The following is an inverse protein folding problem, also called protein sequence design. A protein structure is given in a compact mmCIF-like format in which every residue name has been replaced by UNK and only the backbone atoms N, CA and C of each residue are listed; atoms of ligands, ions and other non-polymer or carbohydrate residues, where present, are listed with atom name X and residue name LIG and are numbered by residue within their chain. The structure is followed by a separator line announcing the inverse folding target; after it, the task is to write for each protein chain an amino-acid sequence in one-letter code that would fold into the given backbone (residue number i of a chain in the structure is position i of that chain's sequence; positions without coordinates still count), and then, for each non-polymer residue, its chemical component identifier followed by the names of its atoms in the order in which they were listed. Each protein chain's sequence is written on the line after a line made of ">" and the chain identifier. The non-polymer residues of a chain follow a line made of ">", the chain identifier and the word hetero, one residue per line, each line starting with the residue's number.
data_IF_732375455173
#
_entry.id   IF_732375455173
#
_cell.length_a   1.000
_cell.length_b   1.000
_cell.length_c   1.000
_cell.angle_alpha   90.00
_cell.angle_beta   90.00
_cell.angle_gamma   90.00
#
_symmetry.space_group_name_H-M   'P 1'
#
loop_
_entity.id
_entity.type
_entity.pdbx_description
1 polymer ?
#
# COMPACT_ATOMS: atom_id res chain seq x y z
N UNK A 1 -24.55 -14.35 -3.39
CA UNK A 1 -24.48 -14.00 -4.43
C UNK A 1 -24.78 -12.36 -4.77
N UNK A 2 -26.10 -11.88 -3.92
CA UNK A 2 -26.60 -11.10 -3.88
C UNK A 2 -25.80 -9.79 -3.30
N UNK A 3 -25.49 -10.26 -1.95
CA UNK A 3 -24.52 -9.54 -1.68
C UNK A 3 -23.40 -8.98 -2.04
N UNK A 4 -22.52 -9.42 -2.68
CA UNK A 4 -21.39 -9.27 -3.60
C UNK A 4 -21.41 -7.96 -4.76
N UNK A 5 -22.77 -8.31 -5.73
CA UNK A 5 -23.31 -7.28 -6.21
C UNK A 5 -23.37 -6.04 -5.91
N UNK A 6 -24.26 -6.11 -4.59
CA UNK A 6 -24.61 -4.75 -4.21
C UNK A 6 -23.25 -4.18 -3.31
N UNK A 7 -22.31 -5.28 -3.44
CA UNK A 7 -21.06 -3.75 -2.54
C UNK A 7 -20.44 -3.73 -3.77
N UNK A 8 -20.62 -3.98 -4.86
CA UNK A 8 -19.57 -3.35 -6.08
C UNK A 8 -20.45 -2.22 -6.87
N UNK A 9 -21.73 -2.44 -6.33
CA UNK A 9 -22.38 -1.56 -6.94
C UNK A 9 -22.74 -0.15 -6.02
N UNK A 10 -22.21 -0.43 -4.83
CA UNK A 10 -21.81 0.74 -3.10
C UNK A 10 -20.56 1.63 -3.68
N UNK A 11 -19.42 0.49 -4.12
CA UNK A 11 -18.21 0.58 -4.27
C UNK A 11 -18.39 1.56 -5.77
N UNK A 12 -18.71 0.98 -6.62
CA UNK A 12 -18.87 1.48 -8.05
C UNK A 12 -19.57 2.80 -8.21
N UNK A 13 -20.43 3.17 -7.17
CA UNK A 13 -21.27 4.67 -7.22
C UNK A 13 -20.60 5.65 -6.26
N UNK A 14 -19.52 5.56 -5.49
CA UNK A 14 -18.68 6.20 -4.50
C UNK A 14 -17.92 7.26 -5.18
N UNK A 15 -18.85 8.93 -5.13
CA UNK A 15 -18.82 9.66 -5.38
C UNK A 15 -17.64 10.29 -4.58
N UNK A 16 -16.10 10.80 -5.09
CA UNK A 16 -14.75 10.85 -5.03
C UNK A 16 -15.09 12.45 -4.64
N UNK A 17 -15.49 13.70 -4.91
CA UNK A 17 -15.54 14.71 -4.24
C UNK A 17 -16.58 14.62 -3.05
N UNK A 18 -17.17 13.90 -2.29
CA UNK A 18 -18.12 13.65 -1.29
C UNK A 18 -17.17 13.66 -0.49
N UNK A 19 -16.32 12.20 -0.51
CA UNK A 19 -14.91 11.64 0.17
C UNK A 19 -14.08 12.46 0.30
N UNK A 20 -13.44 13.40 -0.86
CA UNK A 20 -12.77 14.50 -0.46
C UNK A 20 -13.00 15.40 0.72
N UNK A 21 -14.46 15.82 0.04
CA UNK A 21 -15.19 17.12 1.24
C UNK A 21 -14.74 16.89 2.48
N UNK A 22 -15.22 14.98 2.99
CA UNK A 22 -15.57 14.65 4.23
C UNK A 22 -14.23 14.20 4.99
N UNK A 23 -12.86 13.69 3.99
CA UNK A 23 -12.24 12.72 4.54
C UNK A 23 -11.35 13.95 5.55
N UNK A 24 -10.96 13.44 6.90
CA UNK A 24 -9.95 14.11 7.90
C UNK A 24 -9.14 12.62 8.14
N UNK A 25 -7.92 13.80 8.46
CA UNK A 25 -6.61 12.49 8.82
C UNK A 25 -7.10 12.27 10.08
N UNK A 26 -7.09 10.66 10.08
CA UNK A 26 -7.30 9.65 10.97
C UNK A 26 -9.10 9.51 10.97
N UNK A 27 -9.28 10.18 10.17
CA UNK A 27 -11.10 9.53 10.22
C UNK A 27 -11.22 8.75 9.20
N UNK A 28 -11.32 7.90 9.11
CA UNK A 28 -11.85 7.05 7.33
C UNK A 28 -13.29 7.02 6.89
N UNK A 29 -13.20 7.61 5.96
CA UNK A 29 -14.61 7.64 5.12
C UNK A 29 -15.51 6.74 5.07
N UNK A 30 -16.36 6.18 6.06
CA UNK A 30 -17.90 5.03 5.79
C UNK A 30 -18.27 5.03 4.43
N UNK A 31 -18.55 4.18 4.15
CA UNK A 31 -19.13 3.63 3.15
C UNK A 31 -19.94 2.52 3.05
N UNK A 32 -20.12 1.69 3.41
CA UNK A 32 -21.57 0.60 4.12
C UNK A 32 -21.00 -0.51 4.86
N UNK A 33 -21.74 -1.07 5.27
CA UNK A 33 -21.88 -2.17 6.28
C UNK A 33 -21.73 -3.45 5.15
N UNK A 34 -20.95 -4.69 5.74
CA UNK A 34 -20.92 -6.10 4.61
C UNK A 34 -20.04 -7.27 5.46
N UNK A 35 -20.33 -8.53 4.92
CA UNK A 35 -19.79 -9.28 5.71
C UNK A 35 -18.75 -9.87 5.13
N UNK A 36 -17.69 -10.37 6.45
CA UNK A 36 -16.15 -10.35 5.91
C UNK A 36 -16.54 -12.13 4.66
N UNK A 37 -17.23 -12.56 4.46
CA UNK A 37 -17.39 -13.47 2.95
C UNK A 37 -18.06 -12.64 1.97
N UNK A 38 -18.65 -11.87 1.75
CA UNK A 38 -18.95 -10.96 0.83
C UNK A 38 -18.03 -10.15 0.30
N UNK A 39 -17.30 -9.50 1.32
CA UNK A 39 -15.48 -8.78 0.84
C UNK A 39 -14.30 -9.75 0.55
N UNK A 40 -14.49 -10.54 1.00
CA UNK A 40 -13.24 -11.46 1.06
C UNK A 40 -13.68 -11.83 -0.50
N UNK A 41 -14.92 -12.41 -1.10
CA UNK A 41 -14.79 -12.83 -2.45
C UNK A 41 -15.12 -11.78 -3.56
N UNK A 42 -15.26 -10.20 -3.07
CA UNK A 42 -15.21 -9.18 -4.11
C UNK A 42 -14.16 -8.83 -3.87
N UNK A 43 -12.73 -9.17 -2.85
CA UNK A 43 -11.81 -8.44 -2.93
C UNK A 43 -10.67 -9.45 -3.67
N UNK A 44 -11.13 -10.97 -3.98
CA UNK A 44 -10.80 -12.29 -4.94
C UNK A 44 -10.85 -12.24 -6.03
N UNK A 45 -11.84 -10.92 -6.65
CA UNK A 45 -12.07 -10.85 -8.08
C UNK A 45 -11.35 -9.31 -8.34
N UNK A 46 -10.77 -9.58 -9.91
CA UNK A 46 -10.50 -8.54 -10.46
C UNK A 46 -9.58 -7.14 -9.79
N UNK A 47 -8.08 -7.56 -10.20
CA UNK A 47 -7.70 -6.14 -10.62
C UNK A 47 -8.23 -4.73 -10.00
N UNK A 48 -8.59 -4.16 -8.94
CA UNK A 48 -8.82 -2.87 -8.44
C UNK A 48 -7.41 -2.62 -7.60
N UNK A 49 -6.14 -3.00 -7.66
CA UNK A 49 -4.62 -2.51 -7.45
C UNK A 49 -5.00 -0.75 -6.70
N UNK A 50 -5.85 -0.01 -7.59
CA UNK A 50 -6.21 1.08 -6.69
C UNK A 50 -7.40 0.85 -5.14
N UNK A 51 -8.23 0.25 -5.29
CA UNK A 51 -8.39 0.07 -4.24
C UNK A 51 -8.32 -0.83 -2.82
N UNK A 52 -7.32 -1.19 -3.22
CA UNK A 52 -6.53 -2.19 -2.19
C UNK A 52 -5.87 -1.25 -1.31
N UNK A 53 -5.36 -0.54 -2.05
CA UNK A 53 -4.48 1.16 -0.94
C UNK A 53 -5.38 2.49 -0.17
N UNK A 54 -6.59 1.95 -0.69
CA UNK A 54 -7.46 2.96 -0.28
C UNK A 54 -8.96 2.68 0.61
N UNK A 55 -9.11 1.36 0.12
CA UNK A 55 -10.05 0.64 0.55
C UNK A 55 -10.11 -0.20 1.56
N UNK A 56 -10.57 -0.41 3.21
CA UNK A 56 -10.78 -1.23 4.30
C UNK A 56 -11.74 -1.85 4.20
N UNK A 57 -11.94 -3.12 5.16
CA UNK A 57 -12.96 -3.80 5.41
C UNK A 57 -12.23 -3.96 6.92
N UNK A 58 -13.60 -3.33 8.28
CA UNK A 58 -13.07 -3.34 9.32
C UNK A 58 -14.18 -4.13 10.41
N UNK A 59 -14.21 -4.60 11.22
CA UNK A 59 -15.40 -5.27 12.19
C UNK A 59 -16.83 -5.16 11.28
N UNK A 60 -17.05 -5.56 9.75
CA UNK A 60 -18.47 -5.92 9.35
C UNK A 60 -18.63 -4.20 8.51
N UNK A 61 -17.43 -3.37 8.24
CA UNK A 61 -17.71 -1.76 7.60
C UNK A 61 -16.60 -1.64 6.65
N UNK A 62 -17.20 -1.29 5.45
CA UNK A 62 -16.26 -0.60 4.81
C UNK A 62 -15.99 0.53 5.00
N UNK A 63 -14.76 0.92 4.79
CA UNK A 63 -14.11 2.29 4.86
C UNK A 63 -13.13 2.70 3.80
N UNK A 64 -13.34 4.38 3.54
CA UNK A 64 -12.31 5.01 2.58
C UNK A 64 -11.34 5.74 3.61
N UNK A 65 -10.27 5.27 3.60
CA UNK A 65 -9.26 6.23 4.52
C UNK A 65 -7.81 7.33 3.66
N UNK A 66 -7.88 6.99 2.30
CA UNK A 66 -7.11 7.70 1.65
C UNK A 66 -7.76 8.07 0.32
N UNK A 67 -6.82 9.00 -0.59
CA UNK A 67 -7.20 9.97 -1.47
C UNK A 67 -6.66 8.92 -2.84
N UNK A 68 -7.28 7.79 -3.89
CA UNK A 68 -6.31 7.28 -5.17
C UNK A 68 -5.80 8.95 -5.79
N UNK A 69 -4.39 8.82 -6.05
CA UNK A 69 -4.38 9.46 -7.35
C UNK A 69 -4.31 10.96 -6.72
N UNK A 70 -4.02 11.52 -5.08
CA UNK A 70 -3.99 13.06 -4.46
C UNK A 70 -2.60 13.46 -5.44
N UNK A 71 -2.66 14.64 -5.89
CA UNK A 71 -1.54 15.31 -6.49
C UNK A 71 -0.39 15.78 -5.37
N UNK A 72 -0.85 15.66 -4.06
CA UNK A 72 0.07 15.61 -2.74
C UNK A 72 0.66 14.40 -2.77
N UNK A 73 -0.19 12.72 -2.73
CA UNK A 73 0.73 11.47 -2.59
C UNK A 73 1.49 11.64 -3.55
N UNK A 74 0.86 11.95 -4.85
CA UNK A 74 1.87 11.72 -6.43
C UNK A 74 3.05 12.30 -6.48
N UNK A 75 3.24 13.76 -5.78
CA UNK A 75 4.05 14.42 -5.67
C UNK A 75 5.36 14.53 -4.54
N UNK A 76 4.70 13.49 -3.22
CA UNK A 76 5.48 13.00 -2.05
C UNK A 76 6.20 11.85 -2.78
N UNK A 77 5.57 10.90 -3.27
CA UNK A 77 5.88 9.67 -3.91
C UNK A 77 7.26 10.13 -4.92
N UNK A 78 7.17 11.06 -6.04
CA UNK A 78 8.05 11.38 -6.55
C UNK A 78 8.98 11.91 -5.68
N UNK A 79 9.26 12.80 -4.73
CA UNK A 79 10.04 13.72 -3.96
C UNK A 79 11.08 12.55 -3.35
N UNK A 80 10.24 11.62 -2.75
CA UNK A 80 11.01 10.41 -1.81
C UNK A 80 11.79 9.77 -2.36
N UNK A 81 10.91 9.34 -3.57
CA UNK A 81 11.75 8.26 -4.44
C UNK A 81 13.57 9.02 -4.70
N UNK A 82 13.67 9.98 -5.55
CA UNK A 82 14.03 10.91 -5.87
C UNK A 82 15.46 10.80 -5.25
N UNK A 83 15.34 11.43 -3.38
CA UNK A 83 16.00 11.73 -2.51
C UNK A 83 16.23 10.52 -2.05
N UNK A 84 15.82 9.61 -2.00
CA UNK A 84 16.45 7.79 -1.31
C UNK A 84 17.32 7.59 -1.94
N UNK A 85 17.03 7.49 -3.81
CA UNK A 85 17.93 7.01 -5.31
C UNK A 85 19.27 8.15 -5.03
N UNK A 86 19.09 9.35 -4.78
CA UNK A 86 20.23 10.08 -4.49
C UNK A 86 20.72 9.77 -3.63
N UNK A 87 20.42 10.00 -1.92
CA UNK A 87 20.96 10.27 -1.16
C UNK A 87 22.20 8.64 -0.53
N UNK A 88 20.97 7.66 -1.10
CA UNK A 88 21.77 6.31 -1.21
C UNK A 88 23.40 6.40 -2.03
N UNK A 89 23.20 7.34 -2.43
CA UNK A 89 24.41 7.53 -3.44
C UNK A 89 24.59 6.49 -4.88
N UNK A 90 23.33 6.36 -5.36
CA UNK A 90 22.60 5.14 -6.29
C UNK A 90 22.88 3.44 -5.66
N UNK A 91 22.95 3.49 -4.16
CA UNK A 91 23.02 1.78 -3.50
C UNK A 91 21.37 1.30 -3.72
N UNK A 92 20.57 2.36 -3.98
CA UNK A 92 19.23 2.21 -3.23
C UNK A 92 18.48 2.30 -4.85
N UNK A 93 17.41 1.25 -5.31
CA UNK A 93 16.69 1.56 -6.33
C UNK A 93 14.97 1.29 -6.51
N UNK A 94 14.13 2.19 -6.61
CA UNK A 94 13.10 2.02 -6.53
C UNK A 94 12.92 1.02 -7.38
N UNK A 95 11.55 -0.20 -7.21
CA UNK A 95 11.27 -1.55 -7.80
C UNK A 95 9.91 -1.64 -7.82
N UNK A 96 9.07 -1.87 -8.40
CA UNK A 96 8.02 -2.36 -8.79
C UNK A 96 7.55 -3.79 -7.93
N UNK A 97 6.75 -3.71 -6.98
CA UNK A 97 6.38 -5.07 -6.09
C UNK A 97 5.86 -5.62 -7.41
N UNK A 98 6.33 -6.88 -7.66
CA UNK A 98 5.54 -7.66 -8.60
C UNK A 98 6.25 -9.09 -8.00
N UNK A 99 5.37 -9.04 -6.88
CA UNK A 99 5.64 -10.93 -6.26
C UNK A 99 4.64 -11.47 -6.13
N UNK A 100 4.61 -12.90 -6.73
CA UNK A 100 3.95 -13.36 -6.54
C UNK A 100 3.59 -14.21 -5.32
N UNK A 101 1.95 -14.11 -5.23
CA UNK A 101 1.51 -13.89 -3.65
C UNK A 101 1.47 -12.88 -2.77
N UNK A 102 2.09 -12.15 -2.99
CA UNK A 102 1.87 -10.46 -2.27
C UNK A 102 1.06 -9.53 -3.08
N UNK A 103 0.53 -10.07 -4.55
CA UNK A 103 -0.48 -9.55 -5.07
C UNK A 103 -1.81 -8.11 -4.65
N UNK A 104 -1.81 -8.42 -2.70
CA UNK A 104 -3.20 -8.64 -2.00
C UNK A 104 -2.65 -6.59 -1.46
N UNK A 105 -1.24 -6.57 -1.09
CA UNK A 105 -0.99 -5.12 -0.68
C UNK A 105 0.10 -4.58 -1.48
N UNK A 106 -0.22 -3.26 -1.94
CA UNK A 106 0.60 -2.49 -2.88
C UNK A 106 1.52 -1.05 -2.13
N UNK A 107 3.01 -1.54 -1.65
CA UNK A 107 3.03 -0.38 -0.91
C UNK A 107 3.36 0.85 -2.08
N UNK A 108 3.16 1.88 -1.51
CA UNK A 108 3.85 3.49 -2.04
C UNK A 108 4.95 3.36 -2.75
N UNK A 109 6.09 2.95 -2.44
CA UNK A 109 7.63 2.86 -2.80
C UNK A 109 8.11 1.62 -2.10
N UNK A 110 9.15 1.01 -2.99
CA UNK A 110 9.95 -0.37 -2.64
C UNK A 110 11.03 0.11 -2.84
N UNK A 111 11.99 -0.18 -2.48
CA UNK A 111 13.43 -0.04 -2.76
C UNK A 111 14.62 -1.11 -2.03
N UNK A 112 15.42 -1.81 -3.65
CA UNK A 112 16.13 -2.91 -3.21
C UNK A 112 17.42 -2.43 -3.60
N UNK A 113 18.55 -2.97 -3.67
CA UNK A 113 19.95 -2.92 -4.02
C UNK A 113 20.23 -2.77 -5.56
N UNK A 114 20.88 -1.95 -6.08
CA UNK A 114 21.10 -1.68 -7.17
C UNK A 114 21.44 -2.80 -7.86
N UNK A 115 20.47 -3.36 -9.11
CA UNK A 115 21.73 -4.43 -9.64
C UNK A 115 23.03 -4.67 -10.14
N UNK A 116 23.24 -4.04 -10.86
CA UNK A 116 24.62 -3.65 -10.97
C UNK A 116 25.95 -3.51 -9.83
N UNK A 117 25.44 -3.38 -9.10
CA UNK A 117 26.29 -3.22 -7.46
C UNK A 117 26.84 -4.82 -7.09
N UNK A 118 28.06 -4.47 -7.50
CA UNK A 118 29.35 -6.08 -6.88
C UNK A 118 28.74 -6.21 -5.23
N UNK A 119 27.84 -7.03 -5.03
CA UNK A 119 27.92 -7.39 -3.57
C UNK A 119 29.05 -8.50 -3.40
N UNK A 120 29.79 -7.79 -2.06
CA UNK A 120 30.21 -8.93 -1.34
C UNK A 120 29.72 -9.97 -0.38
N UNK A 121 28.29 -10.31 -0.61
CA UNK A 121 28.08 -11.36 -0.11
C UNK A 121 26.98 -11.97 -1.55
N UNK A 122 26.78 -13.39 -1.05
CA UNK A 122 25.53 -13.79 -1.85
C UNK A 122 23.81 -13.60 -1.30
N UNK A 123 22.87 -13.32 -2.43
CA UNK A 123 21.54 -13.04 -1.66
C UNK A 123 21.11 -14.31 -1.08
N UNK A 124 20.56 -14.09 -0.40
CA UNK A 124 19.93 -15.08 0.43
C UNK A 124 19.18 -16.04 -0.16
N UNK A 125 19.01 -17.37 -0.04
CA UNK A 125 18.20 -18.34 -1.19
C UNK A 125 16.72 -17.79 -1.11
N UNK A 126 16.36 -17.57 -2.22
CA UNK A 126 15.21 -17.33 -2.61
C UNK A 126 14.90 -16.10 -3.30
N UNK A 127 15.98 -15.56 -3.21
CA UNK A 127 16.10 -14.00 -3.26
C UNK A 127 17.00 -13.52 -4.82
N UNK A 128 16.19 -13.55 -5.90
CA UNK A 128 16.78 -13.87 -7.48
C UNK A 128 18.06 -12.91 -8.07
N UNK A 129 17.24 -11.57 -7.22
CA UNK A 129 18.28 -10.11 -7.76
C UNK A 129 18.36 -9.51 -6.77
N UNK A 130 19.50 -8.63 -6.71
CA UNK A 130 19.43 -7.37 -5.81
C UNK A 130 18.60 -6.67 -5.43
N UNK A 131 17.61 -5.74 -6.17
CA UNK A 131 16.09 -5.70 -6.66
C UNK A 131 15.48 -6.01 -5.51
N UNK A 132 14.90 -7.36 -5.66
CA UNK A 132 14.49 -8.52 -4.56
C UNK A 132 14.86 -8.49 -3.19
N UNK A 133 15.36 -8.06 -2.82
CA UNK A 133 16.15 -7.96 -1.11
C UNK A 133 15.45 -6.78 -0.76
N UNK A 134 14.79 -5.72 -1.33
CA UNK A 134 13.40 -5.16 -0.73
C UNK A 134 14.00 -4.41 0.59
N UNK A 135 15.19 -3.75 0.91
CA UNK A 135 15.55 -3.56 1.67
C UNK A 135 14.76 -2.39 2.37
N UNK A 136 14.00 -1.09 1.88
CA UNK A 136 13.28 -0.50 2.35
C UNK A 136 11.53 -0.72 1.67
N UNK A 137 10.84 -0.23 2.40
CA UNK A 137 9.32 -0.24 2.32
C UNK A 137 8.75 0.98 2.87
N UNK A 138 7.87 1.81 2.09
CA UNK A 138 7.44 3.28 2.11
C UNK A 138 6.10 3.11 2.07
N UNK A 139 5.49 4.01 2.59
CA UNK A 139 4.08 4.06 3.48
C UNK A 139 3.89 5.23 3.02
N UNK A 140 3.04 6.03 2.47
CA UNK A 140 2.42 7.67 2.53
C UNK A 140 1.18 7.61 3.01
N UNK A 141 0.56 8.35 3.97
CA UNK A 141 -0.34 8.66 3.99
C UNK A 141 -0.97 9.92 4.89
N UNK A 142 -1.27 10.72 3.68
CA UNK A 142 -1.84 11.81 3.78
C UNK A 142 -3.23 12.29 5.02
N UNK A 143 -4.57 11.46 4.65
CA UNK A 143 -5.25 11.39 5.53
C UNK A 143 -5.08 10.01 6.40
N UNK A 144 -4.17 9.48 6.54
CA UNK A 144 -4.00 8.01 7.16
C UNK A 144 -3.13 8.86 8.57
N UNK A 145 -3.61 8.59 9.80
CA UNK A 145 -3.13 8.78 10.96
C UNK A 145 -2.09 7.23 11.69
N UNK A 146 -1.00 7.80 12.65
CA UNK A 146 -0.31 6.79 13.16
C UNK A 146 -1.36 5.42 13.53
N UNK A 147 -0.62 4.29 14.00
CA UNK A 147 -1.25 3.61 14.92
C UNK A 147 -1.97 2.28 14.16
N UNK A 148 -2.08 1.18 15.06
CA UNK A 148 -2.05 -0.63 14.73
C UNK A 148 -3.13 -0.88 14.05
N UNK A 149 -4.27 0.40 13.85
CA UNK A 149 -5.78 -0.29 13.77
C UNK A 149 -5.20 0.13 11.79
N UNK A 150 -6.87 -1.31 11.29
CA UNK A 150 -6.44 -1.49 9.97
C UNK A 150 -6.22 -0.26 8.51
N UNK A 151 -7.06 1.01 8.96
CA UNK A 151 -6.86 1.86 8.58
C UNK A 151 -5.61 2.78 8.54
N UNK A 152 -4.31 2.90 9.57
CA UNK A 152 -3.43 2.89 9.77
C UNK A 152 -2.17 2.78 9.59
N UNK A 153 -1.16 3.45 9.36
CA UNK A 153 -0.05 3.49 8.81
C UNK A 153 0.93 2.33 9.42
N UNK A 154 0.89 2.53 10.27
CA UNK A 154 1.75 1.15 11.50
C UNK A 154 1.26 0.03 11.12
N UNK A 155 -0.54 -0.37 11.05
CA UNK A 155 -0.49 -1.92 10.62
C UNK A 155 0.09 -1.82 9.05
N UNK A 156 -0.45 -1.21 8.06
CA UNK A 156 0.46 -1.75 6.72
C UNK A 156 1.81 -2.13 6.53
N UNK A 157 2.75 -0.90 7.85
CA UNK A 157 4.05 -1.42 7.94
C UNK A 157 4.52 -2.65 8.54
N UNK A 158 3.70 -2.71 9.62
CA UNK A 158 3.64 -4.30 9.79
C UNK A 158 3.79 -5.63 9.43
N UNK A 159 3.05 -5.11 8.24
CA UNK A 159 2.94 -6.25 7.33
C UNK A 159 4.23 -6.33 6.25
N UNK A 160 5.03 -5.29 6.25
CA UNK A 160 6.10 -5.36 5.70
C UNK A 160 7.64 -6.11 6.02
N UNK A 161 7.30 -5.97 7.22
CA UNK A 161 8.75 -6.40 8.48
C UNK A 161 8.47 -8.11 7.71
N UNK A 162 7.59 -8.80 7.42
CA UNK A 162 7.57 -10.63 7.23
C UNK A 162 8.02 -10.50 5.77
N UNK A 163 8.65 -9.89 4.98
CA UNK A 163 8.84 -9.90 3.73
C UNK A 163 10.59 -9.89 4.17
N UNK A 164 11.52 -10.69 3.21
CA UNK A 164 12.75 -11.60 3.04
C UNK A 164 13.59 -9.47 2.45
N UNK A 165 14.68 -9.33 3.67
CA UNK A 165 14.90 -8.46 3.63
C UNK A 165 15.03 -7.11 3.50
N UNK A 166 13.62 -7.11 4.00
CA UNK A 166 13.17 -5.29 4.77
C UNK A 166 13.96 -5.20 6.10
N UNK A 167 14.59 -4.20 5.60
CA UNK A 167 15.26 -3.34 6.98
C UNK A 167 14.61 -2.29 7.60
N UNK A 168 14.04 -2.16 6.74
CA UNK A 168 13.42 -0.15 7.55
C UNK A 168 12.01 -0.50 6.49
N UNK A 169 11.10 0.20 7.41
CA UNK A 169 9.69 1.28 7.15
C UNK A 169 9.87 2.53 7.39
N UNK A 170 9.70 2.90 6.49
CA UNK A 170 9.55 4.25 6.41
C UNK A 170 8.13 4.66 6.58
N UNK A 171 7.41 5.82 7.01
CA UNK A 171 5.85 6.55 6.54
C UNK A 171 6.32 7.62 6.83
N UNK A 172 5.62 8.03 6.04
CA UNK A 172 5.06 9.95 5.92
C UNK A 172 3.95 10.83 5.51
N UNK A 173 3.95 11.65 6.48
CA UNK A 173 2.08 12.48 6.46
C UNK A 173 2.43 13.11 5.40
#
# INVERSE_FOLDING_TARGET
>A
MKSVARLRQILGAVCWDDVKAALERGQPYHVCSTTAKAWSKHYGSENQMVMRNVVKFDNGEIYIFELPHSLQHSTTMTILRRAIETESGGIMRNCVLTLEGASDILVDLSFGLEPRLKLPFQLPRGIPTPLDLRTLQVEIGHYQDWGTRVTHLDWKASLWWTFPGVEYTLRQD
#
